data_IF_228624946275
#
_entry.id   IF_228624946275
#
_cell.length_a   1.000
_cell.length_b   1.000
_cell.length_c   1.000
_cell.angle_alpha   90.00
_cell.angle_beta   90.00
_cell.angle_gamma   90.00
#
_symmetry.space_group_name_H-M   'P 1'
#
loop_
_entity.id
_entity.type
_entity.pdbx_description
1 polymer ?
#
# COMPACT_ATOMS: atom_id res chain seq x y z
N UNK A 1 26.48 -9.37 12.33
CA UNK A 1 26.44 -9.35 10.77
C UNK A 1 25.05 -8.84 10.37
N UNK A 2 24.12 -9.14 10.41
CA UNK A 2 22.88 -8.57 9.92
C UNK A 2 22.21 -7.64 11.03
N UNK A 3 22.47 -7.14 11.87
CA UNK A 3 22.12 -5.75 12.70
C UNK A 3 22.95 -4.55 12.38
N UNK A 4 24.00 -5.02 11.17
CA UNK A 4 24.91 -3.81 10.71
C UNK A 4 24.45 -3.44 9.13
N UNK A 5 23.74 -4.45 8.69
CA UNK A 5 22.86 -4.30 6.77
C UNK A 5 21.98 -3.17 7.38
N UNK A 6 21.23 -3.28 8.31
CA UNK A 6 19.99 -2.93 8.48
C UNK A 6 19.90 -1.58 9.48
N UNK A 7 21.00 -0.98 9.76
CA UNK A 7 21.28 0.22 10.22
C UNK A 7 21.88 1.52 8.76
N UNK A 8 22.62 0.45 7.79
CA UNK A 8 23.49 1.27 6.69
C UNK A 8 21.94 1.55 5.89
N UNK A 9 21.29 0.77 5.57
CA UNK A 9 19.77 1.20 4.82
C UNK A 9 19.11 2.61 5.65
N UNK A 10 18.76 2.48 7.06
CA UNK A 10 18.15 3.96 7.62
C UNK A 10 19.26 4.95 7.14
N UNK A 11 20.04 5.12 7.14
CA UNK A 11 21.09 5.77 7.06
C UNK A 11 21.08 7.13 5.69
N UNK A 12 21.31 6.07 4.88
CA UNK A 12 20.85 6.16 3.49
C UNK A 12 19.79 6.76 2.03
N UNK A 13 18.61 6.29 3.14
CA UNK A 13 17.66 6.53 2.15
C UNK A 13 16.30 7.66 2.76
N UNK A 14 16.79 8.05 3.89
CA UNK A 14 15.30 9.33 4.29
C UNK A 14 14.47 8.14 5.00
N UNK A 15 14.17 7.13 4.91
CA UNK A 15 13.22 6.36 5.16
C UNK A 15 12.34 6.26 6.65
N UNK A 16 11.51 6.74 7.03
CA UNK A 16 11.08 6.78 8.36
C UNK A 16 10.76 5.38 9.24
N UNK A 17 10.27 4.12 8.24
CA UNK A 17 10.02 3.23 9.17
C UNK A 17 10.10 2.13 7.90
N UNK A 18 10.16 0.75 8.24
CA UNK A 18 9.53 -1.13 7.18
C UNK A 18 9.51 -1.58 8.37
N UNK A 19 8.40 -2.11 9.07
CA UNK A 19 7.66 -2.27 9.80
C UNK A 19 7.50 -4.04 8.90
N UNK A 20 7.75 -5.09 9.49
CA UNK A 20 7.03 -6.52 9.50
C UNK A 20 7.24 -7.22 10.56
N UNK A 21 6.00 -8.14 10.52
CA UNK A 21 5.86 -9.03 11.91
C UNK A 21 5.97 -10.60 11.30
N UNK A 22 6.08 -11.44 11.57
CA UNK A 22 6.22 -12.69 11.46
C UNK A 22 5.70 -14.10 12.56
N UNK A 23 4.99 -15.13 12.30
CA UNK A 23 4.42 -16.29 12.87
C UNK A 23 4.83 -17.28 11.60
N UNK A 24 5.62 -18.91 12.41
CA UNK A 24 5.47 -20.02 11.73
C UNK A 24 5.52 -21.09 12.33
N UNK A 25 5.52 -21.57 11.44
CA UNK A 25 6.46 -23.50 11.14
C UNK A 25 5.64 -24.20 10.19
N UNK A 26 6.73 -25.54 9.90
CA UNK A 26 7.30 -26.11 9.11
C UNK A 26 7.02 -26.27 7.92
N UNK A 27 8.40 -26.95 6.76
CA UNK A 27 8.21 -27.60 5.50
C UNK A 27 6.79 -28.88 4.94
N UNK A 28 6.64 -28.75 4.12
CA UNK A 28 6.36 -30.18 2.89
C UNK A 28 6.66 -29.84 1.40
N UNK A 29 7.36 -30.49 0.84
CA UNK A 29 7.91 -30.62 -0.35
C UNK A 29 7.01 -30.99 -1.43
N UNK A 30 6.42 -30.15 -2.00
CA UNK A 30 5.86 -30.35 -3.34
C UNK A 30 6.28 -28.95 -4.53
N UNK A 31 6.52 -28.79 -5.93
CA UNK A 31 6.33 -28.23 -6.79
C UNK A 31 4.83 -27.00 -7.25
N UNK A 32 4.20 -26.59 -5.99
CA UNK A 32 2.95 -26.16 -6.35
C UNK A 32 3.77 -25.00 -7.02
N UNK A 33 3.65 -24.07 -7.92
CA UNK A 33 4.04 -22.43 -8.45
C UNK A 33 3.06 -22.05 -7.22
N UNK A 34 3.87 -21.65 -6.30
CA UNK A 34 2.64 -20.64 -5.31
C UNK A 34 2.34 -19.29 -6.02
N UNK A 35 1.13 -19.38 -6.54
CA UNK A 35 0.73 -18.36 -6.82
C UNK A 35 0.41 -16.75 -5.93
N UNK A 36 1.53 -16.15 -6.27
CA UNK A 36 1.86 -14.92 -5.11
C UNK A 36 0.55 -13.65 -6.10
N UNK A 37 -0.32 -13.00 -5.24
CA UNK A 37 -1.07 -12.37 -6.11
C UNK A 37 -0.65 -10.80 -4.99
N UNK A 38 -1.02 -9.52 -5.81
CA UNK A 38 -0.73 -8.01 -4.85
C UNK A 38 -2.45 -7.01 -5.61
N UNK A 39 -2.44 -6.46 -4.23
CA UNK A 39 -2.84 -5.43 -3.74
C UNK A 39 -2.13 -4.29 -3.60
N UNK A 40 -2.89 -3.18 -4.86
CA UNK A 40 -2.53 -2.04 -4.31
C UNK A 40 -3.17 -0.34 -3.97
N UNK A 41 -2.89 -0.30 -3.13
CA UNK A 41 -3.77 1.39 -2.75
C UNK A 41 -3.15 2.27 -2.00
N UNK A 42 -3.72 3.74 -2.51
CA UNK A 42 -3.12 4.48 -2.12
C UNK A 42 -3.93 5.19 -0.96
N UNK A 43 -3.98 5.00 0.37
CA UNK A 43 -4.77 5.73 1.47
C UNK A 43 -4.65 6.86 1.95
N UNK A 44 -5.98 7.41 2.54
CA UNK A 44 -5.72 8.48 3.23
C UNK A 44 -6.82 8.25 4.26
N UNK A 45 -6.29 8.73 5.33
CA UNK A 45 -7.02 8.22 7.10
C UNK A 45 -6.66 9.74 7.85
N UNK A 46 -8.14 9.77 8.11
CA UNK A 46 -8.17 10.56 9.69
C UNK A 46 -9.61 10.72 10.26
N UNK A 47 -9.46 11.19 11.41
CA UNK A 47 -11.06 11.74 12.17
C UNK A 47 -11.71 12.99 12.10
N UNK A 48 -10.83 13.26 10.70
CA UNK A 48 -11.77 14.73 10.02
C UNK A 48 -12.02 14.31 9.03
N UNK A 49 -11.72 13.26 8.28
CA UNK A 49 -11.47 13.27 7.03
C UNK A 49 -13.12 12.91 6.36
N UNK A 50 -13.42 13.86 5.15
CA UNK A 50 -14.59 13.54 4.53
C UNK A 50 -14.20 12.82 3.60
N UNK A 51 -14.86 11.65 2.87
CA UNK A 51 -14.48 11.08 1.35
C UNK A 51 -14.50 11.74 0.63
N UNK A 52 -16.03 12.54 0.24
CA UNK A 52 -16.56 13.23 -0.90
C UNK A 52 -15.46 14.52 -0.72
N UNK A 53 -15.04 15.44 -0.11
CA UNK A 53 -14.01 15.80 -0.11
C UNK A 53 -12.54 16.16 -0.56
N UNK A 54 -11.66 14.49 -0.73
CA UNK A 54 -10.74 13.90 -0.51
C UNK A 54 -11.10 13.89 -2.83
N UNK A 55 -12.43 12.84 -3.15
CA UNK A 55 -12.49 12.68 -4.57
C UNK A 55 -12.63 14.40 -4.83
N UNK A 56 -13.41 15.30 -4.31
CA UNK A 56 -13.34 16.81 -4.89
C UNK A 56 -12.05 16.97 -5.40
N UNK A 57 -11.39 17.23 -4.51
CA UNK A 57 -9.60 17.99 -4.22
C UNK A 57 -9.00 16.64 -5.70
N UNK A 58 -9.39 15.36 -5.40
CA UNK A 58 -8.36 14.59 -6.53
C UNK A 58 -8.43 14.62 -7.63
N UNK A 59 -10.03 15.07 -7.65
CA UNK A 59 -10.31 14.34 -9.36
C UNK A 59 -10.46 13.16 -9.41
N UNK A 60 -10.81 11.97 -8.58
CA UNK A 60 -10.50 10.39 -9.00
C UNK A 60 -11.35 9.78 -7.74
N UNK A 61 -11.98 8.99 -8.43
CA UNK A 61 -12.94 8.17 -8.20
C UNK A 61 -12.27 7.21 -7.06
N UNK A 62 -12.63 7.03 -5.81
CA UNK A 62 -11.71 5.93 -4.79
C UNK A 62 -12.72 4.90 -5.25
N UNK A 63 -11.32 3.60 -4.84
CA UNK A 63 -12.12 2.22 -5.44
C UNK A 63 -12.79 2.18 -3.68
N UNK A 64 -12.73 3.18 -2.30
CA UNK A 64 -13.40 2.18 -1.72
C UNK A 64 -13.34 3.38 -0.14
N UNK A 65 -14.68 3.95 0.37
CA UNK A 65 -14.81 4.73 1.01
C UNK A 65 -15.20 4.07 2.55
N UNK A 66 -14.74 4.94 3.17
CA UNK A 66 -15.64 4.57 5.02
C UNK A 66 -15.25 5.74 5.87
N UNK A 67 -16.94 5.96 6.78
CA UNK A 67 -17.08 6.85 7.16
C UNK A 67 -16.63 6.55 8.54
N UNK A 68 -16.83 7.57 9.82
CA UNK A 68 -16.27 7.31 10.78
C UNK A 68 -17.29 6.45 11.66
N UNK A 69 -16.99 5.21 12.46
CA UNK A 69 -17.77 4.14 12.95
C UNK A 69 -18.03 2.93 11.58
N UNK A 70 -17.46 2.91 10.36
CA UNK A 70 -18.31 2.05 9.77
C UNK A 70 -17.06 0.79 9.61
N UNK A 71 -16.06 1.60 9.90
CA UNK A 71 -15.14 0.30 9.93
C UNK A 71 -15.19 -0.74 10.74
N UNK A 72 -14.88 -2.12 10.35
CA UNK A 72 -15.07 -3.64 11.35
C UNK A 72 -13.72 -3.47 11.98
N UNK A 73 -12.39 -3.03 11.87
CA UNK A 73 -11.30 -2.74 12.67
C UNK A 73 -11.08 -1.84 13.51
N UNK A 74 -11.56 -2.21 14.68
CA UNK A 74 -11.11 -1.41 15.75
C UNK A 74 -9.92 -0.50 15.93
N UNK A 75 -8.78 -1.05 15.26
CA UNK A 75 -7.84 0.23 14.97
C UNK A 75 -7.97 1.58 14.52
N UNK A 76 -9.05 1.25 13.51
CA UNK A 76 -9.66 2.28 12.43
C UNK A 76 -10.80 2.97 12.52
N UNK A 77 -11.63 2.56 14.02
CA UNK A 77 -13.19 2.54 13.91
C UNK A 77 -13.47 3.84 13.70
N UNK A 78 -12.36 4.78 15.09
CA UNK A 78 -11.94 6.11 14.86
C UNK A 78 -11.86 7.30 13.66
N UNK A 79 -11.44 6.87 12.34
CA UNK A 79 -10.82 7.56 11.35
C UNK A 79 -11.59 7.10 10.27
N UNK A 80 -12.64 7.85 9.39
CA UNK A 80 -12.72 7.85 8.07
C UNK A 80 -11.29 7.06 6.94
N UNK A 81 -11.99 6.77 6.40
CA UNK A 81 -11.11 6.51 5.21
C UNK A 81 -11.29 6.65 3.53
N UNK A 82 -10.55 7.02 2.77
CA UNK A 82 -10.53 7.07 1.21
C UNK A 82 -9.37 6.49 0.93
N UNK A 83 -9.74 5.57 -0.21
CA UNK A 83 -8.93 4.62 -0.89
C UNK A 83 -8.80 4.88 -2.59
N UNK A 84 -7.66 4.46 -3.45
CA UNK A 84 -7.42 4.93 -4.74
C UNK A 84 -6.89 3.38 -5.19
N UNK A 85 -7.51 2.61 -5.68
CA UNK A 85 -6.24 1.40 -6.74
C UNK A 85 -6.28 1.73 -7.78
N UNK A 86 -6.76 3.14 -8.47
CA UNK A 86 -6.14 3.30 -9.58
C UNK A 86 -7.09 2.93 -10.58
N UNK A 87 -7.94 2.24 -10.61
CA UNK A 87 -8.89 1.67 -11.93
C UNK A 87 -10.19 1.87 -11.75
N UNK A 88 -11.02 2.84 -12.77
CA UNK A 88 -12.04 3.19 -13.03
C UNK A 88 -12.78 2.05 -13.79
N UNK A 89 -14.10 1.73 -12.80
CA UNK A 89 -14.68 0.11 -13.41
C UNK A 89 -16.23 0.37 -13.32
N UNK A 90 -17.37 0.74 -13.44
CA UNK A 90 -18.69 0.79 -13.77
C UNK A 90 -18.93 -0.56 -13.35
N UNK A 91 -18.48 -1.27 -14.04
CA UNK A 91 -19.26 -2.68 -14.55
C UNK A 91 -18.42 -4.04 -13.64
N UNK A 92 -17.40 -3.56 -13.45
CA UNK A 92 -17.16 -4.64 -12.07
C UNK A 92 -16.00 -4.11 -10.94
N UNK A 93 -16.41 -3.95 -9.57
CA UNK A 93 -15.84 -4.24 -9.02
C UNK A 93 -14.52 -4.91 -8.04
N UNK A 94 -14.05 -5.31 -9.25
CA UNK A 94 -13.66 -6.92 -9.14
C UNK A 94 -11.93 -6.34 -8.31
N UNK A 95 -11.66 -6.72 -7.09
CA UNK A 95 -10.03 -5.99 -6.76
C UNK A 95 -9.14 -6.57 -7.62
N UNK A 96 -8.36 -5.43 -8.19
CA UNK A 96 -7.54 -5.69 -9.25
C UNK A 96 -6.35 -6.24 -8.70
N UNK A 97 -6.12 -7.12 -9.10
CA UNK A 97 -4.78 -8.47 -8.51
C UNK A 97 -3.46 -7.93 -9.62
N UNK A 98 -2.32 -8.27 -8.96
CA UNK A 98 -1.08 -7.54 -9.82
C UNK A 98 -0.12 -8.89 -9.29
N UNK A 99 0.78 -9.47 -10.19
CA UNK A 99 1.20 -10.48 -10.55
C UNK A 99 2.67 -10.12 -9.98
N UNK A 100 3.05 -8.86 -9.82
CA UNK A 100 3.95 -8.49 -9.34
C UNK A 100 3.84 -7.30 -8.32
N UNK A 101 4.26 -7.44 -7.42
CA UNK A 101 4.07 -5.75 -6.40
C UNK A 101 4.67 -4.26 -7.15
N UNK A 102 5.57 -4.39 -7.92
CA UNK A 102 6.29 -3.57 -8.82
C UNK A 102 5.21 -3.02 -9.60
N UNK A 103 4.58 -4.13 -10.21
CA UNK A 103 3.63 -3.25 -11.71
C UNK A 103 2.39 -2.63 -11.07
N UNK A 104 1.51 -2.97 -10.04
CA UNK A 104 0.83 -2.49 -9.08
C UNK A 104 1.38 -0.66 -9.04
N UNK A 105 2.35 -1.03 -7.70
CA UNK A 105 2.89 0.67 -7.49
C UNK A 105 3.07 1.31 -8.51
N UNK A 106 4.02 1.20 -9.50
CA UNK A 106 4.37 1.70 -11.10
C UNK A 106 2.77 2.45 -11.51
N UNK A 107 1.76 1.60 -11.90
CA UNK A 107 0.55 1.77 -11.81
C UNK A 107 0.08 2.98 -11.21
N UNK A 108 -0.09 3.05 -9.96
CA UNK A 108 -0.64 3.96 -9.01
C UNK A 108 0.09 4.60 -8.84
N UNK A 109 1.14 4.90 -8.77
CA UNK A 109 2.35 6.60 -8.89
C UNK A 109 2.54 7.04 -10.26
N UNK A 110 2.21 6.35 -10.88
CA UNK A 110 1.84 7.22 -12.35
C UNK A 110 0.44 7.88 -12.29
N UNK A 111 -0.55 7.23 -12.10
CA UNK A 111 -1.58 7.93 -12.16
C UNK A 111 -1.83 9.69 -10.57
N UNK A 112 -1.26 8.94 -9.77
CA UNK A 112 -0.88 10.18 -8.60
C UNK A 112 0.19 11.28 -8.80
N UNK A 113 1.24 10.51 -9.81
CA UNK A 113 2.18 11.91 -9.87
C UNK A 113 1.76 13.33 -10.66
N UNK A 114 0.96 13.08 -11.46
CA UNK A 114 0.46 14.50 -11.38
C UNK A 114 -0.45 15.58 -10.34
N UNK A 115 -0.75 14.77 -9.09
CA UNK A 115 -1.43 15.50 -8.27
C UNK A 115 -0.85 15.28 -7.13
N UNK A 116 0.65 14.91 -7.11
CA UNK A 116 1.46 14.88 -5.71
C UNK A 116 1.68 16.01 -4.84
N UNK A 117 1.86 17.11 -5.92
CA UNK A 117 1.71 18.81 -5.02
C UNK A 117 0.53 19.00 -4.13
N UNK A 118 -0.75 18.48 -5.26
CA UNK A 118 -1.99 18.93 -4.36
C UNK A 118 -1.97 17.69 -2.98
N UNK A 119 -1.51 16.81 -3.24
CA UNK A 119 -0.93 15.37 -2.33
C UNK A 119 -0.65 16.71 -0.60
N UNK A 120 0.53 16.44 -1.26
CA UNK A 120 1.34 16.84 -0.41
C UNK A 120 1.47 18.02 0.48
N UNK A 121 0.52 18.89 -0.04
CA UNK A 121 0.03 20.31 0.83
C UNK A 121 -1.04 20.53 1.37
N UNK A 122 -1.96 20.07 0.81
CA UNK A 122 -3.30 20.10 1.23
C UNK A 122 -4.15 18.89 1.41
N UNK A 123 -3.18 17.97 1.49
CA UNK A 123 -3.67 16.76 2.37
C UNK A 123 -2.48 16.15 3.18
N UNK A 124 -1.45 17.25 3.88
CA UNK A 124 -0.44 16.89 4.55
C UNK A 124 -0.63 16.10 6.00
N UNK A 125 -2.31 17.06 6.52
CA UNK A 125 -3.17 17.11 8.24
C UNK A 125 -3.30 15.60 8.09
N UNK A 126 -3.92 14.50 7.15
CA UNK A 126 -3.96 13.67 7.04
C UNK A 126 -3.09 12.09 6.77
N UNK A 127 -3.08 11.21 7.78
CA UNK A 127 -2.60 10.29 7.53
C UNK A 127 -2.61 9.41 6.45
N UNK A 128 -1.16 9.37 5.30
CA UNK A 128 -1.23 8.81 4.13
C UNK A 128 -0.42 8.06 4.01
N UNK A 129 -0.20 6.95 2.79
CA UNK A 129 0.39 5.64 2.69
C UNK A 129 -0.12 4.88 1.57
N UNK A 130 0.85 4.23 0.64
CA UNK A 130 0.70 3.39 0.07
C UNK A 130 0.54 2.16 0.58
N UNK A 131 -0.56 1.57 0.13
CA UNK A 131 -0.99 0.03 0.96
C UNK A 131 -1.09 -0.85 0.15
N UNK A 132 -0.39 -2.11 0.47
CA UNK A 132 0.26 -3.14 -0.22
C UNK A 132 -0.44 -4.58 0.33
N UNK A 133 -1.31 -5.39 -0.01
CA UNK A 133 -1.57 -6.81 0.44
C UNK A 133 -0.74 -7.68 -0.62
N UNK A 134 0.21 -8.71 0.15
CA UNK A 134 0.78 -9.46 -0.44
C UNK A 134 0.03 -10.72 -0.04
N UNK A 135 -0.72 -11.85 -0.77
CA UNK A 135 -1.67 -12.84 -0.88
C UNK A 135 -0.52 -14.06 -1.16
N UNK A 136 0.31 -14.36 -0.15
CA UNK A 136 0.67 -16.23 -0.80
C UNK A 136 0.37 -17.32 -0.27
N UNK A 137 0.89 -18.63 -0.60
CA UNK A 137 -0.01 -20.10 0.18
C UNK A 137 1.88 -20.61 0.99
N UNK A 138 2.79 -19.49 0.96
CA UNK A 138 3.58 -19.92 1.48
C UNK A 138 5.46 -18.50 1.27
N UNK A 139 5.67 -18.81 2.42
CA UNK A 139 7.01 -17.63 2.50
C UNK A 139 7.94 -18.31 1.25
N UNK A 140 7.81 -17.80 0.28
CA UNK A 140 8.54 -18.22 -0.79
C UNK A 140 9.55 -16.72 -1.22
N UNK A 141 9.56 -15.89 -0.23
CA UNK A 141 10.61 -14.67 -0.37
C UNK A 141 9.57 -13.29 -0.23
N UNK A 142 10.22 -11.91 -0.85
CA UNK A 142 9.42 -10.70 -0.47
C UNK A 142 9.33 -10.08 -2.00
N UNK A 143 8.79 -8.93 -2.07
CA UNK A 143 8.75 -8.71 -3.45
C UNK A 143 10.63 -7.94 -3.85
N UNK A 144 10.41 -7.73 -4.68
CA UNK A 144 11.67 -7.12 -5.27
C UNK A 144 11.08 -6.55 -5.97
N UNK A 145 12.49 -4.84 -5.77
CA UNK A 145 11.96 -3.63 -6.57
C UNK A 145 13.01 -3.39 -6.89
N UNK A 146 13.03 -2.86 -8.09
CA UNK A 146 13.70 -1.98 -8.81
C UNK A 146 14.65 -0.69 -8.36
N UNK A 147 15.83 -0.15 -8.31
CA UNK A 147 15.93 1.07 -8.04
C UNK A 147 14.87 2.19 -8.68
N UNK A 148 14.52 2.32 -10.07
CA UNK A 148 13.72 3.25 -10.55
C UNK A 148 12.52 3.20 -9.97
N UNK A 149 11.86 2.20 -9.34
CA UNK A 149 10.44 2.41 -8.51
C UNK A 149 10.82 2.96 -7.13
N UNK A 150 12.54 2.53 -6.79
CA UNK A 150 12.57 2.86 -5.21
C UNK A 150 12.98 4.67 -5.02
N UNK A 151 13.01 5.32 -6.08
CA UNK A 151 13.65 6.61 -6.71
C UNK A 151 11.92 6.85 -6.48
N UNK A 152 11.08 6.43 -7.51
CA UNK A 152 9.73 7.05 -8.11
C UNK A 152 9.30 7.24 -6.15
N UNK A 153 8.89 5.77 -5.60
CA UNK A 153 8.38 5.88 -3.96
C UNK A 153 9.09 6.97 -2.97
N UNK A 154 10.51 7.54 -3.13
CA UNK A 154 11.23 8.36 -2.47
C UNK A 154 10.83 9.78 -2.85
N UNK A 155 10.54 10.17 -4.40
CA UNK A 155 10.19 11.47 -4.63
C UNK A 155 8.42 11.56 -4.60
N UNK A 156 7.78 10.57 -4.27
CA UNK A 156 6.15 10.75 -3.93
C UNK A 156 6.44 10.91 -2.61
N UNK A 157 7.04 10.84 -1.78
CA UNK A 157 7.04 11.38 -0.43
C UNK A 157 5.67 10.16 0.35
N UNK A 158 5.84 9.10 0.48
CA UNK A 158 4.52 8.91 1.10
C UNK A 158 4.80 7.35 1.63
N UNK A 159 4.56 6.59 3.08
CA UNK A 159 5.19 5.99 3.57
C UNK A 159 4.35 4.35 2.86
N UNK A 160 5.28 3.39 2.38
CA UNK A 160 4.75 2.15 1.89
C UNK A 160 4.11 1.42 2.96
N UNK A 161 3.35 0.82 3.39
CA UNK A 161 2.67 -0.52 3.94
C UNK A 161 2.48 -1.82 3.06
N UNK A 162 3.05 -2.94 3.69
CA UNK A 162 3.26 -4.11 3.46
C UNK A 162 2.06 -5.25 4.07
N UNK A 163 1.11 -5.35 3.62
CA UNK A 163 0.59 -6.57 4.67
C UNK A 163 0.38 -7.55 3.84
N UNK A 164 0.69 -9.09 5.19
CA UNK A 164 1.21 -10.34 4.09
C UNK A 164 0.25 -10.45 4.32
N UNK A 165 -0.33 -12.06 3.57
CA UNK A 165 -1.55 -12.84 4.02
C UNK A 165 -1.17 -14.07 3.33
N UNK A 166 -0.94 -14.86 4.22
CA UNK A 166 -0.85 -15.90 4.16
C UNK A 166 -2.37 -16.83 4.47
N UNK A 167 -2.51 -17.95 3.44
CA UNK A 167 -3.54 -18.90 4.27
C UNK A 167 -2.87 -20.74 4.46
N UNK A 168 -3.34 -20.52 5.54
CA UNK A 168 -2.60 -22.04 6.83
C UNK A 168 -3.70 -23.02 5.85
#
# INVERSE_FOLDING_TARGET
MRNMIINILKVLMGLKSIAISHTFPRLHNRKEEYMNTYTVEFRIEGSSLIPSNITKILELTPSQTENIGESINPKRKNNALWSYNGIFSEENFTEQKWETLEEGLLYILEKLQPKANIIQNKLNIYKRYLWCGHFQESFSGGPKFSPELLKKLAEFNTELILSNYCSD
#
